data_IF_565161436312
#
_entry.id   IF_565161436312
#
_cell.length_a   1.000
_cell.length_b   1.000
_cell.length_c   1.000
_cell.angle_alpha   90.00
_cell.angle_beta   90.00
_cell.angle_gamma   90.00
#
_symmetry.space_group_name_H-M   'P 1'
#
loop_
_entity.id
_entity.type
_entity.pdbx_description
1 polymer ?
#
# COMPACT_ATOMS: atom_id res chain seq x y z
N UNK A 1 5.26 98.00 -13.79
CA UNK A 1 4.51 96.64 -14.62
C UNK A 1 5.46 95.53 -15.17
N UNK A 2 4.90 94.86 -15.29
CA UNK A 2 5.74 93.58 -16.15
C UNK A 2 6.53 92.84 -15.48
N UNK A 3 6.09 91.18 -14.63
CA UNK A 3 7.11 90.47 -14.03
C UNK A 3 8.12 89.47 -14.61
N UNK A 4 8.71 89.47 -13.92
CA UNK A 4 10.30 88.57 -14.57
C UNK A 4 9.53 86.87 -14.32
N UNK A 5 9.52 86.10 -15.29
CA UNK A 5 9.23 84.74 -15.38
C UNK A 5 10.62 84.23 -16.42
N UNK A 6 11.93 83.52 -15.64
CA UNK A 6 12.93 82.92 -16.06
C UNK A 6 12.21 81.47 -16.47
N UNK A 7 12.60 80.48 -17.43
CA UNK A 7 12.93 79.42 -17.42
C UNK A 7 14.25 79.18 -18.56
N UNK A 8 15.56 78.60 -18.64
CA UNK A 8 16.79 78.40 -18.65
C UNK A 8 16.29 76.96 -19.65
N UNK A 9 17.01 77.12 -20.69
CA UNK A 9 16.97 75.76 -21.88
C UNK A 9 17.86 74.68 -21.29
N UNK A 10 17.52 73.82 -21.81
CA UNK A 10 18.21 72.48 -21.41
C UNK A 10 19.61 72.41 -21.88
N UNK A 11 20.77 71.70 -20.99
CA UNK A 11 22.18 71.29 -21.74
C UNK A 11 22.46 70.42 -20.61
N UNK A 12 22.96 69.64 -21.87
CA UNK A 12 23.67 68.03 -21.08
C UNK A 12 24.42 67.74 -20.01
N UNK A 13 24.02 66.44 -19.08
CA UNK A 13 25.32 66.21 -18.48
C UNK A 13 25.25 64.67 -18.51
N UNK A 14 26.08 64.15 -19.59
CA UNK A 14 26.55 62.89 -19.85
C UNK A 14 27.20 62.76 -18.34
N UNK A 15 26.89 61.45 -17.47
CA UNK A 15 27.77 60.58 -16.37
C UNK A 15 26.62 60.50 -15.58
N UNK A 16 26.72 58.73 -15.47
CA UNK A 16 26.58 57.77 -14.25
C UNK A 16 25.57 56.85 -14.51
N UNK A 17 26.40 55.39 -15.61
CA UNK A 17 25.51 54.43 -15.37
C UNK A 17 26.05 53.66 -14.85
N UNK A 18 25.64 53.46 -13.22
CA UNK A 18 25.40 52.87 -11.65
C UNK A 18 24.76 51.17 -12.71
N UNK A 19 25.33 50.18 -12.90
CA UNK A 19 24.84 48.87 -12.70
C UNK A 19 24.14 48.68 -11.50
N UNK A 20 22.97 48.37 -12.07
CA UNK A 20 21.90 47.34 -11.47
C UNK A 20 21.68 46.28 -11.73
N UNK A 21 22.59 45.45 -12.12
CA UNK A 21 22.12 44.48 -13.10
C UNK A 21 22.61 43.30 -11.59
N UNK A 22 22.04 42.48 -11.27
CA UNK A 22 22.37 41.17 -11.05
C UNK A 22 22.04 40.87 -9.60
N UNK A 23 21.37 40.82 -8.35
CA UNK A 23 20.85 40.09 -7.79
C UNK A 23 19.16 39.33 -8.34
N UNK A 24 19.65 38.68 -9.16
CA UNK A 24 18.89 37.90 -9.26
C UNK A 24 19.67 36.30 -8.90
N UNK A 25 19.09 36.42 -7.52
CA UNK A 25 19.48 34.89 -6.49
C UNK A 25 19.28 33.41 -7.73
N UNK A 26 20.78 33.16 -8.04
CA UNK A 26 20.74 31.98 -8.45
C UNK A 26 19.96 31.13 -7.27
N UNK A 27 18.56 30.49 -7.98
CA UNK A 27 17.73 29.67 -7.51
C UNK A 27 18.88 28.20 -7.99
N UNK A 28 19.75 27.90 -6.45
CA UNK A 28 20.33 26.41 -7.12
C UNK A 28 19.72 25.84 -7.75
N UNK A 29 20.34 24.99 -8.95
CA UNK A 29 19.66 23.62 -10.11
C UNK A 29 18.52 23.52 -9.09
N UNK A 30 17.23 23.74 -9.32
CA UNK A 30 16.10 23.18 -8.51
C UNK A 30 16.58 21.85 -8.00
N UNK A 31 17.15 21.63 -6.69
CA UNK A 31 17.26 20.52 -5.86
C UNK A 31 16.30 19.56 -5.68
N UNK A 32 16.36 18.02 -6.37
CA UNK A 32 15.02 17.05 -6.72
C UNK A 32 15.45 16.36 -4.92
N UNK A 33 14.43 15.86 -4.73
CA UNK A 33 14.60 15.24 -3.24
C UNK A 33 13.87 13.90 -4.15
N UNK A 34 15.23 12.77 -4.48
CA UNK A 34 14.68 11.38 -4.70
C UNK A 34 13.72 10.53 -3.91
N UNK A 35 12.72 10.05 -4.18
CA UNK A 35 12.52 8.89 -3.62
C UNK A 35 12.60 7.33 -4.47
N UNK A 36 13.39 6.55 -3.89
CA UNK A 36 13.57 4.99 -4.13
C UNK A 36 12.59 4.24 -4.24
N UNK A 37 12.00 4.04 -5.46
CA UNK A 37 10.47 2.87 -5.44
C UNK A 37 11.54 1.97 -6.34
N UNK A 38 10.33 0.21 -5.85
CA UNK A 38 10.76 -0.78 -6.34
C UNK A 38 9.19 -1.53 -6.12
N UNK A 39 9.41 -2.15 -7.64
CA UNK A 39 7.96 -2.72 -7.32
C UNK A 39 7.81 -4.01 -8.55
N UNK A 40 7.32 -5.03 -8.74
CA UNK A 40 6.93 -5.78 -9.76
C UNK A 40 6.24 -5.13 -11.16
N UNK A 41 7.09 -4.49 -11.94
CA UNK A 41 6.51 -4.06 -13.25
C UNK A 41 6.39 -5.05 -13.90
N UNK A 42 7.23 -6.20 -14.04
CA UNK A 42 7.18 -7.47 -15.25
C UNK A 42 6.53 -9.07 -14.25
N UNK A 43 6.54 -9.76 -15.27
CA UNK A 43 6.52 -11.09 -14.44
C UNK A 43 4.98 -11.08 -14.09
N UNK A 44 4.87 -12.34 -13.56
CA UNK A 44 3.20 -12.98 -12.80
C UNK A 44 2.54 -12.11 -12.35
N UNK A 45 3.45 -10.89 -11.25
CA UNK A 45 3.23 -10.02 -10.34
C UNK A 45 2.62 -8.50 -11.01
N UNK A 46 2.72 -8.58 -12.19
CA UNK A 46 2.66 -7.23 -13.17
C UNK A 46 1.36 -6.25 -12.87
N UNK A 47 0.28 -7.02 -12.77
CA UNK A 47 -0.83 -6.34 -12.77
C UNK A 47 -0.69 -5.55 -11.26
N UNK A 48 -0.07 -6.45 -10.24
CA UNK A 48 -0.27 -5.47 -8.82
C UNK A 48 0.67 -4.26 -9.13
N UNK A 49 2.13 -5.02 -9.70
CA UNK A 49 3.12 -3.48 -9.62
C UNK A 49 3.24 -2.35 -10.34
N UNK A 50 1.95 -2.87 -11.85
CA UNK A 50 1.41 -1.37 -12.58
C UNK A 50 0.36 -0.61 -11.83
N UNK A 51 -0.23 -1.35 -11.00
CA UNK A 51 -1.10 -0.68 -9.99
C UNK A 51 -0.72 0.44 -8.98
N UNK A 52 0.62 -0.25 -8.47
CA UNK A 52 1.68 0.37 -7.56
C UNK A 52 2.33 1.66 -8.38
N UNK A 53 3.25 1.23 -9.37
CA UNK A 53 3.65 2.42 -10.34
C UNK A 53 2.31 3.57 -10.38
N UNK A 54 1.30 3.47 -11.30
CA UNK A 54 0.49 4.22 -11.04
C UNK A 54 -0.28 5.34 -10.25
N UNK A 55 -0.14 4.68 -8.91
CA UNK A 55 -0.45 5.06 -7.65
C UNK A 55 0.73 6.19 -7.54
N UNK A 56 1.94 5.62 -7.64
CA UNK A 56 3.58 6.16 -6.95
C UNK A 56 3.53 7.48 -7.42
N UNK A 57 2.97 7.62 -9.08
CA UNK A 57 3.44 8.53 -9.72
C UNK A 57 2.15 9.88 -9.72
N UNK A 58 1.40 9.56 -9.54
CA UNK A 58 -0.42 10.58 -8.53
C UNK A 58 0.30 10.89 -7.42
N UNK A 59 0.81 9.94 -6.34
CA UNK A 59 1.61 10.58 -5.25
C UNK A 59 2.07 11.65 -5.42
N UNK A 60 3.20 11.61 -6.56
CA UNK A 60 4.49 12.65 -6.77
C UNK A 60 3.81 13.64 -7.35
N UNK A 61 3.09 13.33 -8.08
CA UNK A 61 2.35 14.33 -9.20
C UNK A 61 1.47 15.61 -7.90
N UNK A 62 0.76 14.84 -7.09
CA UNK A 62 0.11 15.52 -5.84
C UNK A 62 1.18 16.42 -4.84
N UNK A 63 2.26 15.73 -4.78
CA UNK A 63 3.06 16.15 -3.52
C UNK A 63 3.35 17.91 -4.20
N UNK A 64 4.15 17.52 -5.64
CA UNK A 64 4.61 18.50 -6.57
C UNK A 64 3.54 19.52 -6.23
N UNK A 65 2.40 19.22 -6.82
CA UNK A 65 1.41 20.33 -6.73
C UNK A 65 1.08 21.03 -5.37
N UNK A 66 1.84 20.58 -4.24
CA UNK A 66 1.13 21.52 -3.22
C UNK A 66 2.82 21.53 -2.59
N UNK A 67 3.84 21.78 -3.61
CA UNK A 67 4.65 22.31 -3.26
C UNK A 67 6.14 22.21 -2.88
N UNK A 68 5.90 20.56 -3.32
CA UNK A 68 6.74 19.43 -3.24
C UNK A 68 7.30 19.03 -1.53
N UNK A 69 8.61 18.53 -1.22
CA UNK A 69 9.29 18.45 -0.15
C UNK A 69 10.70 19.35 0.19
N UNK A 70 10.17 19.86 1.19
CA UNK A 70 10.85 21.20 1.81
C UNK A 70 11.17 22.41 0.78
N UNK A 71 9.79 22.63 0.30
CA UNK A 71 10.03 23.51 -1.27
C UNK A 71 10.37 22.74 -2.61
N UNK A 72 11.12 21.59 -2.72
CA UNK A 72 11.74 20.96 -3.73
C UNK A 72 10.89 19.85 -4.24
N UNK A 73 10.90 19.80 -5.50
CA UNK A 73 10.68 19.23 -6.70
C UNK A 73 10.59 17.74 -6.01
N UNK A 74 9.62 16.87 -5.90
CA UNK A 74 10.10 15.39 -5.59
C UNK A 74 10.41 14.49 -6.64
N UNK A 75 11.25 13.29 -6.80
CA UNK A 75 11.39 12.57 -8.00
C UNK A 75 11.17 11.19 -7.58
N UNK A 76 10.51 10.77 -8.45
CA UNK A 76 10.24 9.07 -8.44
C UNK A 76 11.47 8.18 -8.91
N UNK A 77 12.23 7.30 -8.29
CA UNK A 77 13.69 6.91 -9.01
C UNK A 77 12.51 4.97 -9.03
N UNK A 78 12.44 4.75 -10.34
CA UNK A 78 11.87 3.59 -10.02
C UNK A 78 12.47 2.31 -10.94
N UNK A 79 13.03 1.26 -10.09
CA UNK A 79 12.96 -0.08 -10.64
C UNK A 79 11.76 -1.53 -10.82
N UNK A 80 12.05 -2.12 -11.65
CA UNK A 80 11.32 -3.64 -11.02
C UNK A 80 12.34 -4.53 -10.94
N UNK A 81 11.78 -4.79 -9.88
CA UNK A 81 12.09 -6.06 -8.93
C UNK A 81 11.90 -7.67 -9.62
N UNK A 82 10.75 -7.62 -10.58
CA UNK A 82 10.30 -8.78 -10.85
C UNK A 82 9.55 -9.72 -9.82
N UNK A 83 9.12 -9.12 -8.38
CA UNK A 83 8.91 -9.92 -7.42
C UNK A 83 10.13 -11.34 -7.30
N UNK A 84 11.17 -11.06 -7.65
CA UNK A 84 12.19 -12.07 -7.58
C UNK A 84 13.28 -11.30 -5.67
N UNK A 85 13.81 -11.93 -5.63
CA UNK A 85 15.09 -11.63 -4.59
C UNK A 85 16.30 -11.53 -5.13
N UNK A 86 16.95 -11.66 -5.99
CA UNK A 86 17.96 -11.08 -6.53
C UNK A 86 17.84 -9.92 -7.30
N UNK A 87 16.88 -9.82 -8.31
CA UNK A 87 16.56 -8.75 -8.60
C UNK A 87 16.10 -7.29 -7.57
N UNK A 88 15.45 -8.21 -6.65
CA UNK A 88 15.41 -6.87 -5.40
C UNK A 88 16.19 -6.06 -4.30
N UNK A 89 17.66 -7.28 -4.63
CA UNK A 89 18.76 -7.14 -3.70
C UNK A 89 19.52 -5.95 -4.69
N UNK A 90 19.72 -6.35 -6.15
CA UNK A 90 20.28 -5.21 -6.97
C UNK A 90 19.67 -3.64 -7.22
N UNK A 91 18.20 -4.02 -7.52
CA UNK A 91 17.51 -2.69 -7.34
C UNK A 91 17.51 -1.99 -5.70
N UNK A 92 17.87 -2.42 -4.91
CA UNK A 92 18.11 -1.83 -3.75
C UNK A 92 19.72 -0.72 -3.73
N UNK A 93 20.92 -1.96 -4.12
CA UNK A 93 21.79 -1.29 -3.92
C UNK A 93 22.08 -0.01 -5.12
N UNK A 94 21.44 -0.69 -6.55
CA UNK A 94 21.54 1.00 -7.28
C UNK A 94 20.83 1.62 -6.94
N UNK A 95 19.48 1.50 -6.27
CA UNK A 95 18.97 3.02 -5.69
C UNK A 95 20.04 3.72 -4.99
N UNK A 96 20.75 3.02 -4.04
CA UNK A 96 21.33 3.39 -2.62
C UNK A 96 22.94 3.94 -3.66
N UNK A 97 23.58 3.44 -3.97
CA UNK A 97 24.85 3.60 -4.64
C UNK A 97 24.96 4.44 -5.97
N UNK A 98 23.97 4.19 -7.48
CA UNK A 98 24.09 4.96 -8.00
C UNK A 98 23.35 5.94 -8.35
N UNK A 99 22.07 5.94 -7.46
CA UNK A 99 21.03 6.91 -7.88
C UNK A 99 20.97 8.39 -6.65
N UNK A 100 21.55 7.41 -5.40
CA UNK A 100 22.21 8.26 -4.32
C UNK A 100 20.63 8.52 -3.67
N UNK A 101 19.76 7.94 -3.65
CA UNK A 101 18.51 7.74 -3.06
C UNK A 101 18.89 8.21 -1.74
N UNK A 102 17.84 8.92 -0.91
CA UNK A 102 18.30 8.66 0.81
C UNK A 102 16.41 8.09 1.26
N UNK A 103 15.62 8.10 0.78
CA UNK A 103 14.27 7.59 1.10
C UNK A 103 14.09 6.32 0.23
N UNK A 104 13.38 5.26 0.44
CA UNK A 104 12.61 4.60 -0.40
C UNK A 104 11.40 4.04 0.03
N UNK A 105 10.22 3.55 -0.88
CA UNK A 105 9.36 2.86 -0.56
C UNK A 105 9.57 1.29 -1.47
N UNK A 106 8.69 0.32 -1.02
CA UNK A 106 8.68 -0.66 -1.84
C UNK A 106 7.13 -1.23 -1.56
N UNK A 107 6.79 -1.50 -3.30
CA UNK A 107 5.48 -1.90 -3.62
C UNK A 107 5.37 -3.03 -4.06
N UNK A 108 6.24 -3.86 -3.65
CA UNK A 108 6.52 -5.28 -4.02
C UNK A 108 5.93 -6.21 -2.47
N UNK A 109 6.68 -7.48 -3.03
CA UNK A 109 5.96 -8.95 -2.30
C UNK A 109 6.69 -8.88 -1.31
N UNK A 110 6.65 -9.87 -0.26
CA UNK A 110 7.41 -10.29 1.02
C UNK A 110 8.64 -10.84 0.94
N UNK A 111 8.76 -11.19 -0.19
CA UNK A 111 9.97 -12.10 -0.53
C UNK A 111 10.98 -11.11 -1.18
N UNK A 112 10.94 -10.30 -1.86
CA UNK A 112 11.18 -8.77 -2.46
C UNK A 112 12.16 -8.02 -1.17
N UNK A 113 10.54 -7.35 -0.19
CA UNK A 113 10.89 -6.63 0.75
C UNK A 113 11.91 -7.34 1.99
N UNK A 114 11.67 -8.54 2.18
CA UNK A 114 12.98 -8.68 2.85
C UNK A 114 14.59 -8.87 2.36
N UNK A 115 14.25 -8.99 1.29
CA UNK A 115 15.69 -9.04 0.74
C UNK A 115 16.33 -7.73 0.60
N UNK A 116 15.52 -6.81 0.09
CA UNK A 116 15.85 -5.33 0.06
C UNK A 116 16.12 -4.61 1.54
N UNK A 117 15.33 -4.88 2.09
CA UNK A 117 15.56 -4.14 4.13
C UNK A 117 16.57 -4.33 4.87
N UNK A 118 17.23 -5.08 4.78
CA UNK A 118 18.63 -4.99 5.21
C UNK A 118 19.32 -4.38 4.61
N UNK A 119 19.36 -3.97 3.10
CA UNK A 119 20.79 -3.42 2.45
C UNK A 119 20.49 -1.32 2.71
N UNK A 120 18.86 -1.75 3.07
CA UNK A 120 18.89 -0.13 3.03
C UNK A 120 18.57 0.18 4.55
N UNK A 121 18.77 -0.68 5.74
CA UNK A 121 18.50 -0.76 6.91
C UNK A 121 20.15 -0.28 7.23
N UNK A 122 21.14 -0.74 6.54
CA UNK A 122 23.13 -1.01 6.45
C UNK A 122 23.20 0.55 5.97
N UNK A 123 22.38 0.69 5.15
CA UNK A 123 23.09 2.61 4.29
C UNK A 123 22.09 3.59 5.60
N UNK A 124 21.20 3.07 6.49
CA UNK A 124 20.50 4.21 7.42
C UNK A 124 19.48 4.58 6.23
N UNK A 125 18.87 4.64 5.09
CA UNK A 125 17.89 4.72 4.37
C UNK A 125 16.33 4.59 5.04
N UNK A 126 15.70 5.62 5.52
CA UNK A 126 14.11 4.80 5.38
C UNK A 126 13.87 4.07 4.35
N UNK A 127 13.13 3.10 4.70
CA UNK A 127 12.68 2.28 3.68
C UNK A 127 10.88 1.93 4.35
N UNK A 128 9.97 2.16 3.22
CA UNK A 128 8.61 1.54 3.65
C UNK A 128 8.26 0.61 2.53
N UNK A 129 7.82 -0.60 3.49
CA UNK A 129 7.24 -2.02 2.90
C UNK A 129 5.75 -1.42 2.13
N UNK A 130 4.92 -1.18 1.47
CA UNK A 130 3.86 -0.51 1.38
C UNK A 130 2.93 -1.92 0.92
N UNK A 131 3.67 -2.94 0.18
CA UNK A 131 2.84 -4.35 0.18
C UNK A 131 3.07 -5.56 1.04
N UNK A 132 4.38 -5.88 1.07
CA UNK A 132 4.85 -7.13 2.05
C UNK A 132 4.39 -7.15 3.03
N UNK A 133 4.15 -8.08 3.51
CA UNK A 133 3.17 -8.50 4.69
C UNK A 133 4.32 -9.21 6.23
N UNK A 134 5.48 -9.88 5.56
CA UNK A 134 6.34 -10.34 6.37
C UNK A 134 6.87 -9.67 7.19
N UNK A 135 6.84 -10.69 8.75
CA UNK A 135 7.35 -9.57 9.94
C UNK A 135 9.18 -9.36 9.80
N UNK A 136 9.68 -10.23 9.13
CA UNK A 136 10.92 -9.92 8.89
C UNK A 136 11.91 -8.47 8.46
N UNK A 137 10.64 -8.12 7.87
CA UNK A 137 10.83 -6.77 6.60
C UNK A 137 11.43 -5.41 7.96
N UNK A 138 10.31 -5.63 8.68
CA UNK A 138 10.55 -4.11 9.96
C UNK A 138 11.73 -4.97 10.91
N UNK A 139 11.62 -6.05 11.25
CA UNK A 139 12.42 -6.68 12.05
C UNK A 139 13.75 -6.55 11.63
N UNK A 140 14.46 -6.25 10.21
CA UNK A 140 15.61 -6.22 10.02
C UNK A 140 15.99 -4.51 10.87
N UNK A 141 15.56 -3.48 11.31
CA UNK A 141 15.73 -2.71 11.86
C UNK A 141 14.61 -1.62 12.04
N UNK A 142 15.55 -0.34 12.81
CA UNK A 142 14.45 0.87 12.95
C UNK A 142 14.45 1.93 11.87
N UNK A 143 14.88 1.56 10.60
CA UNK A 143 14.93 2.53 9.61
C UNK A 143 13.79 1.40 8.13
N UNK A 144 13.67 0.36 8.81
CA UNK A 144 12.50 -0.71 7.96
C UNK A 144 11.10 0.03 8.81
N UNK A 145 9.75 0.03 7.99
CA UNK A 145 8.42 0.43 7.98
C UNK A 145 7.75 -0.28 7.43
N UNK A 146 6.38 -0.28 7.94
CA UNK A 146 5.28 -0.72 7.33
C UNK A 146 3.83 0.10 7.11
N UNK A 147 3.20 -0.03 5.83
CA UNK A 147 1.84 0.44 5.91
C UNK A 147 0.93 -0.06 5.31
N UNK A 148 1.19 -1.56 5.72
CA UNK A 148 -0.31 -2.54 5.30
C UNK A 148 -0.03 -2.82 6.68
N UNK A 149 -1.26 -3.90 6.71
CA UNK A 149 -1.04 -4.80 7.92
C UNK A 149 -0.46 -6.16 7.73
N UNK A 150 0.31 -6.51 8.39
CA UNK A 150 0.73 -7.94 8.75
C UNK A 150 -0.73 -9.32 8.23
N UNK A 151 -0.13 -10.20 7.79
CA UNK A 151 -0.89 -11.68 7.86
C UNK A 151 -1.17 -11.64 8.78
N UNK A 152 -1.41 -12.14 10.48
CA UNK A 152 -1.59 -11.97 11.33
C UNK A 152 -2.76 -11.39 11.66
N UNK A 153 -3.01 -9.99 11.70
CA UNK A 153 -3.88 -9.33 12.37
C UNK A 153 -5.05 -9.36 10.64
N UNK A 154 -4.72 -9.31 9.82
CA UNK A 154 -5.77 -9.68 9.08
C UNK A 154 -6.35 -11.01 9.10
N UNK A 155 -5.70 -12.30 9.47
CA UNK A 155 -6.37 -13.22 10.09
C UNK A 155 -7.20 -13.44 11.01
N UNK A 156 -7.02 -12.63 11.88
CA UNK A 156 -7.76 -12.28 13.20
C UNK A 156 -9.02 -11.41 12.64
N UNK A 157 -8.95 -10.46 11.68
CA UNK A 157 -9.80 -9.76 11.27
C UNK A 157 -10.94 -10.88 10.53
N UNK A 158 -10.50 -11.65 9.98
CA UNK A 158 -11.60 -12.66 9.31
C UNK A 158 -11.83 -13.75 10.01
N UNK A 159 -11.58 -14.13 11.59
CA UNK A 159 -12.40 -14.47 12.54
C UNK A 159 -13.15 -13.65 12.84
N UNK A 160 -12.88 -12.54 13.18
CA UNK A 160 -13.96 -11.36 13.81
C UNK A 160 -15.08 -11.12 12.85
N UNK A 161 -14.96 -11.20 11.87
CA UNK A 161 -15.28 -10.86 10.80
C UNK A 161 -17.07 -12.30 10.33
N UNK A 162 -16.25 -13.07 10.01
CA UNK A 162 -17.06 -14.47 10.15
C UNK A 162 -17.75 -14.55 11.46
N UNK A 163 -17.10 -14.45 12.59
CA UNK A 163 -17.88 -15.19 13.58
C UNK A 163 -19.07 -14.31 14.22
N UNK A 164 -18.62 -13.46 14.03
CA UNK A 164 -19.05 -11.55 15.12
C UNK A 164 -20.36 -11.32 14.28
N UNK A 165 -19.49 -10.75 13.25
CA UNK A 165 -20.73 -9.81 12.11
C UNK A 165 -21.52 -10.72 11.39
N UNK A 166 -20.98 -11.92 10.66
CA UNK A 166 -21.59 -12.73 9.73
C UNK A 166 -22.35 -14.11 10.80
N UNK A 167 -21.81 -13.97 11.91
CA UNK A 167 -22.67 -15.27 12.57
C UNK A 167 -21.70 -16.57 12.53
N UNK A 168 -21.55 -16.87 11.80
CA UNK A 168 -20.84 -18.14 11.08
C UNK A 168 -20.14 -18.88 11.71
N UNK A 169 -20.45 -19.97 12.08
CA UNK A 169 -19.21 -21.00 13.48
C UNK A 169 -19.13 -22.16 12.82
N UNK A 170 -19.23 -22.56 11.48
CA UNK A 170 -18.79 -24.03 11.00
C UNK A 170 -18.05 -23.64 9.76
N UNK A 171 -16.61 -23.39 10.02
CA UNK A 171 -16.02 -22.91 8.38
C UNK A 171 -15.02 -24.04 8.35
N UNK A 172 -14.98 -24.25 6.37
CA UNK A 172 -13.77 -24.88 6.50
C UNK A 172 -12.81 -23.74 5.80
N UNK A 173 -10.93 -23.99 5.80
CA UNK A 173 -10.11 -23.09 5.44
C UNK A 173 -9.61 -23.35 3.99
N UNK A 174 -9.45 -22.82 3.33
CA UNK A 174 -8.09 -22.97 2.34
C UNK A 174 -7.14 -22.04 2.15
N UNK A 175 -5.94 -22.34 2.29
CA UNK A 175 -4.81 -21.82 2.37
C UNK A 175 -3.88 -21.66 1.12
N UNK A 176 -3.55 -20.76 0.92
CA UNK A 176 -2.33 -20.61 -0.01
C UNK A 176 -0.91 -20.94 0.80
N UNK A 177 0.26 -22.02 0.09
CA UNK A 177 0.95 -22.57 1.04
C UNK A 177 2.17 -21.68 0.70
N UNK A 178 2.44 -20.53 1.36
CA UNK A 178 3.58 -19.88 1.87
C UNK A 178 3.51 -19.10 2.68
N UNK A 179 4.64 -17.98 3.07
CA UNK A 179 4.63 -17.12 4.10
C UNK A 179 3.29 -16.25 4.12
N UNK A 180 2.63 -15.67 3.50
CA UNK A 180 1.39 -15.03 3.66
C UNK A 180 0.18 -15.81 3.95
N UNK A 181 0.25 -16.92 2.96
CA UNK A 181 -0.86 -17.85 3.21
C UNK A 181 -1.15 -18.23 4.91
N UNK A 182 0.35 -18.76 5.35
CA UNK A 182 0.90 -19.34 6.22
C UNK A 182 0.44 -17.89 7.57
N UNK A 183 0.65 -16.95 7.79
CA UNK A 183 0.47 -15.68 8.67
C UNK A 183 -0.47 -15.23 8.87
N UNK A 184 -1.36 -15.93 7.38
CA UNK A 184 -2.80 -14.71 7.53
C UNK A 184 -3.72 -15.95 8.40
N UNK A 185 -3.74 -17.69 8.12
CA UNK A 185 -3.86 -18.97 8.89
C UNK A 185 -3.94 -18.98 10.12
N UNK A 186 -2.55 -18.38 10.61
CA UNK A 186 -2.23 -18.39 12.21
C UNK A 186 -3.30 -17.69 13.06
N UNK A 187 -3.31 -16.10 12.16
CA UNK A 187 -3.78 -15.04 12.48
C UNK A 187 -5.34 -15.46 12.85
N UNK A 188 -5.96 -16.47 11.89
CA UNK A 188 -7.09 -16.86 12.01
C UNK A 188 -7.35 -17.66 13.06
N UNK A 189 -6.47 -18.68 13.31
CA UNK A 189 -6.80 -19.45 14.09
C UNK A 189 -6.56 -19.19 15.78
N UNK A 190 -5.32 -18.13 15.79
CA UNK A 190 -5.73 -17.47 17.15
C UNK A 190 -6.81 -16.61 17.82
N UNK A 191 -7.94 -16.95 17.01
CA UNK A 191 -8.90 -15.92 17.45
C UNK A 191 -10.66 -17.07 16.99
N UNK A 192 -10.15 -18.15 16.43
CA UNK A 192 -11.60 -18.93 16.18
C UNK A 192 -11.98 -18.74 17.54
N UNK A 193 -11.42 -19.45 18.81
CA UNK A 193 -12.28 -19.44 19.78
C UNK A 193 -13.02 -18.50 20.62
N UNK A 194 -12.44 -16.98 20.78
CA UNK A 194 -12.85 -15.86 20.99
C UNK A 194 -14.39 -15.79 20.21
N UNK A 195 -14.31 -15.94 18.79
CA UNK A 195 -15.51 -15.52 18.28
C UNK A 195 -16.56 -16.99 17.94
N UNK A 196 -16.50 -18.19 18.46
CA UNK A 196 -17.07 -19.44 18.36
C UNK A 196 -17.32 -20.29 17.41
N UNK A 197 -15.78 -20.32 16.70
CA UNK A 197 -16.15 -20.73 15.35
C UNK A 197 -15.00 -22.13 15.47
N UNK A 198 -15.81 -23.22 14.88
CA UNK A 198 -15.29 -24.48 14.48
C UNK A 198 -14.63 -24.76 13.02
N UNK A 199 -13.01 -25.03 12.93
CA UNK A 199 -12.56 -25.32 11.51
C UNK A 199 -12.67 -26.35 11.36
N UNK A 200 -14.17 -26.88 10.11
CA UNK A 200 -14.21 -28.81 9.93
C UNK A 200 -13.31 -29.20 9.17
N UNK A 201 -12.26 -28.69 8.39
CA UNK A 201 -11.48 -28.87 7.52
C UNK A 201 -10.51 -27.96 7.02
N UNK A 202 -9.03 -28.00 7.16
CA UNK A 202 -7.83 -27.15 6.75
C UNK A 202 -7.59 -27.89 5.69
N UNK A 203 -7.53 -27.09 4.44
CA UNK A 203 -6.69 -27.68 3.39
C UNK A 203 -5.55 -26.78 2.33
N UNK A 204 -4.59 -26.90 2.42
CA UNK A 204 -3.68 -25.95 1.59
C UNK A 204 -3.27 -26.60 -0.40
N UNK A 205 -3.58 -25.49 -1.11
CA UNK A 205 -2.20 -25.26 -2.08
C UNK A 205 -1.53 -24.62 -2.55
N UNK A 206 -0.16 -25.00 -3.29
CA UNK A 206 1.06 -24.32 -3.76
C UNK A 206 0.24 -23.06 -4.86
N UNK A 207 0.88 -21.85 -4.77
CA UNK A 207 0.98 -20.87 -5.43
C UNK A 207 0.77 -20.73 -7.19
N UNK A 208 1.37 -22.39 -7.66
CA UNK A 208 0.91 -22.55 -9.15
C UNK A 208 0.10 -23.26 -9.29
N UNK A 209 -0.99 -23.64 -9.10
CA UNK A 209 -2.07 -24.55 -9.07
C UNK A 209 -3.22 -23.79 -9.23
N UNK A 210 -4.14 -24.31 -10.20
CA UNK A 210 -5.55 -23.68 -10.74
C UNK A 210 -6.37 -24.35 -10.85
N UNK A 211 -6.05 -25.64 -10.68
CA UNK A 211 -6.87 -26.89 -10.15
C UNK A 211 -7.27 -26.92 -8.83
N UNK A 212 -8.27 -27.55 -8.68
CA UNK A 212 -8.32 -27.15 -7.17
C UNK A 212 -9.74 -28.46 -6.84
N UNK A 213 -10.35 -29.40 -7.64
CA UNK A 213 -10.88 -30.89 -7.67
C UNK A 213 -10.99 -31.27 -6.29
N UNK A 214 -9.50 -31.73 -5.66
CA UNK A 214 -9.56 -31.98 -4.57
C UNK A 214 -10.33 -31.73 -3.31
N UNK A 215 -10.08 -30.19 -3.52
CA UNK A 215 -9.63 -29.45 -2.44
C UNK A 215 -11.94 -29.04 -2.21
N UNK A 216 -12.64 -28.56 -3.50
CA UNK A 216 -13.46 -28.35 -3.74
C UNK A 216 -14.49 -29.83 -3.09
N UNK A 217 -13.75 -30.56 -3.57
CA UNK A 217 -14.60 -32.37 -2.81
C UNK A 217 -14.86 -31.95 -1.46
N UNK A 218 -13.50 -31.77 -1.15
CA UNK A 218 -13.53 -32.34 0.52
C UNK A 218 -14.23 -30.73 1.19
N UNK A 219 -14.49 -29.63 0.66
CA UNK A 219 -15.05 -28.13 1.41
C UNK A 219 -16.62 -28.88 1.60
N UNK A 220 -17.24 -29.72 -0.13
CA UNK A 220 -18.37 -30.03 -0.28
C UNK A 220 -18.99 -30.93 1.08
N UNK A 221 -17.98 -32.14 1.33
CA UNK A 221 -18.26 -32.87 2.16
C UNK A 221 -18.14 -32.51 3.44
N UNK A 222 -17.57 -31.27 3.80
CA UNK A 222 -17.63 -30.78 5.46
C UNK A 222 -19.16 -29.85 5.78
N UNK A 223 -19.94 -29.60 4.82
CA UNK A 223 -21.11 -28.61 4.82
C UNK A 223 -21.04 -27.70 5.35
N UNK A 224 -19.87 -26.64 5.57
CA UNK A 224 -19.52 -25.65 5.90
C UNK A 224 -20.40 -24.58 5.56
N UNK A 225 -20.87 -23.56 6.96
CA UNK A 225 -21.43 -22.28 6.92
C UNK A 225 -20.88 -21.26 6.37
N UNK A 226 -19.71 -21.38 5.91
CA UNK A 226 -18.89 -20.10 5.03
C UNK A 226 -17.86 -20.61 5.08
N UNK A 227 -17.09 -20.40 4.18
CA UNK A 227 -15.10 -20.59 3.62
C UNK A 227 -14.59 -19.44 3.51
N UNK A 228 -13.27 -19.62 4.29
CA UNK A 228 -12.47 -18.51 3.93
C UNK A 228 -11.34 -19.05 3.39
N UNK A 229 -10.55 -17.86 2.88
CA UNK A 229 -9.88 -18.45 1.32
C UNK A 229 -8.47 -17.60 1.68
N UNK A 230 -7.40 -17.84 1.71
CA UNK A 230 -6.09 -16.93 1.82
C UNK A 230 -5.59 -17.35 0.37
N UNK A 231 -4.92 -16.15 -0.65
CA UNK A 231 -4.62 -16.73 -1.80
C UNK A 231 -4.88 -14.97 -2.48
N UNK A 232 -4.20 -15.09 -3.51
CA UNK A 232 -4.27 -13.79 -4.48
C UNK A 232 -5.21 -13.91 -5.53
N UNK A 233 -5.59 -12.89 -6.09
CA UNK A 233 -6.52 -12.78 -7.33
C UNK A 233 -6.37 -13.85 -8.34
N UNK A 234 -5.11 -14.29 -8.74
CA UNK A 234 -5.40 -15.00 -9.82
C UNK A 234 -5.27 -16.57 -9.35
N UNK A 235 -5.04 -17.44 -8.50
CA UNK A 235 -5.48 -18.31 -7.21
C UNK A 235 -7.01 -18.10 -7.15
N UNK A 236 -7.37 -17.28 -7.00
CA UNK A 236 -8.58 -16.88 -6.11
C UNK A 236 -10.12 -17.06 -7.21
N UNK A 237 -9.30 -16.31 -7.99
CA UNK A 237 -10.39 -16.42 -9.09
C UNK A 237 -10.80 -17.58 -9.60
N UNK A 238 -10.08 -18.82 -10.03
CA UNK A 238 -10.89 -20.05 -10.80
C UNK A 238 -10.69 -20.95 -9.31
N UNK A 239 -10.29 -20.87 -8.11
CA UNK A 239 -11.36 -21.38 -6.88
C UNK A 239 -12.58 -21.15 -6.33
N UNK A 240 -12.70 -19.96 -6.59
CA UNK A 240 -13.90 -19.57 -6.67
C UNK A 240 -14.71 -19.65 -7.37
N UNK A 241 -14.47 -19.69 -8.74
CA UNK A 241 -15.37 -20.48 -10.13
C UNK A 241 -15.90 -21.99 -9.87
N UNK A 242 -14.46 -22.89 -9.71
CA UNK A 242 -14.84 -24.38 -8.88
C UNK A 242 -15.59 -24.48 -7.82
N UNK A 243 -16.10 -23.74 -6.71
CA UNK A 243 -16.43 -24.18 -5.38
C UNK A 243 -17.67 -23.45 -5.90
N UNK A 244 -18.65 -22.48 -6.77
CA UNK A 244 -20.04 -22.04 -7.10
C UNK A 244 -20.18 -23.22 -8.49
N UNK A 245 -19.36 -23.68 -8.87
CA UNK A 245 -19.89 -24.92 -10.12
C UNK A 245 -19.72 -26.33 -9.36
N UNK A 246 -19.44 -26.26 -8.16
CA UNK A 246 -19.85 -27.93 -7.58
C UNK A 246 -20.85 -27.00 -6.37
N UNK A 247 -21.64 -26.36 -6.98
CA UNK A 247 -22.37 -25.59 -5.83
C UNK A 247 -22.29 -25.47 -4.52
N UNK A 248 -21.49 -25.06 -3.99
CA UNK A 248 -21.22 -24.15 -2.64
C UNK A 248 -21.72 -23.07 -3.11
N UNK A 249 -22.87 -22.63 -2.52
CA UNK A 249 -23.44 -20.98 -2.14
C UNK A 249 -23.37 -20.17 -0.97
N UNK A 250 -22.76 -21.22 0.00
CA UNK A 250 -22.40 -20.31 1.21
C UNK A 250 -21.45 -19.07 1.25
N UNK A 251 -21.38 -18.38 1.86
CA UNK A 251 -20.52 -16.62 2.17
C UNK A 251 -18.98 -17.78 1.72
N UNK A 252 -18.28 -17.14 0.76
CA UNK A 252 -16.86 -16.86 0.46
C UNK A 252 -16.23 -16.03 1.35
N UNK A 253 -15.42 -15.73 1.91
CA UNK A 253 -14.14 -15.05 2.52
C UNK A 253 -13.02 -15.25 2.14
N UNK A 254 -12.33 -14.06 0.91
CA UNK A 254 -11.37 -13.76 0.41
C UNK A 254 -10.19 -13.13 1.45
N UNK A 255 -8.92 -13.70 1.68
CA UNK A 255 -7.70 -12.49 1.89
C UNK A 255 -7.89 -11.15 1.81
N UNK A 256 -7.42 -9.89 1.99
CA UNK A 256 -6.77 -8.67 1.22
C UNK A 256 -6.16 -8.88 0.04
N UNK A 257 -5.46 -9.97 -0.32
CA UNK A 257 -4.73 -9.73 -1.65
C UNK A 257 -5.88 -10.60 -2.82
N UNK A 258 -6.79 -10.79 -2.46
CA UNK A 258 -8.46 -10.80 -3.84
C UNK A 258 -8.73 -9.56 -4.21
N UNK A 259 -8.60 -8.25 -3.26
CA UNK A 259 -8.79 -7.28 -3.81
C UNK A 259 -7.89 -6.59 -5.04
N UNK A 260 -8.42 -7.17 -6.32
CA UNK A 260 -8.09 -6.72 -7.47
C UNK A 260 -9.27 -6.80 -8.56
N UNK A 261 -9.10 -6.21 -9.49
CA UNK A 261 -9.94 -5.99 -10.66
C UNK A 261 -10.48 -7.13 -11.53
N UNK A 262 -8.78 -7.92 -11.58
CA UNK A 262 -8.74 -9.00 -12.13
C UNK A 262 -9.13 -9.83 -11.67
N UNK A 263 -9.43 -10.26 -10.18
CA UNK A 263 -10.49 -11.61 -9.65
C UNK A 263 -12.07 -10.97 -10.16
N UNK A 264 -12.56 -10.32 -10.55
CA UNK A 264 -13.99 -10.25 -11.04
C UNK A 264 -13.84 -10.71 -12.61
N UNK A 265 -12.79 -9.98 -13.17
CA UNK A 265 -12.62 -10.88 -14.74
C UNK A 265 -12.26 -11.98 -14.87
N UNK A 266 -11.49 -12.59 -13.81
CA UNK A 266 -11.27 -14.27 -13.88
C UNK A 266 -12.87 -14.81 -13.63
N UNK A 267 -12.76 -14.95 -12.22
CA UNK A 267 -14.03 -15.16 -11.81
C UNK A 267 -15.51 -15.26 -12.39
N UNK A 268 -15.89 -13.81 -13.26
CA UNK A 268 -17.06 -13.11 -13.63
C UNK A 268 -18.35 -13.59 -12.66
N UNK A 269 -19.64 -13.97 -12.72
CA UNK A 269 -19.99 -13.74 -11.87
C UNK A 269 -20.22 -14.51 -10.72
N UNK A 270 -19.11 -15.75 -10.54
CA UNK A 270 -18.76 -16.86 -9.85
C UNK A 270 -18.43 -15.87 -8.26
N UNK A 271 -17.99 -14.01 -8.53
CA UNK A 271 -17.37 -14.06 -6.97
C UNK A 271 -18.34 -12.94 -6.40
N UNK A 272 -19.70 -13.05 -7.23
CA UNK A 272 -20.90 -12.16 -6.63
C UNK A 272 -20.75 -12.59 -5.05
N UNK A 273 -21.36 -11.56 -4.06
CA UNK A 273 -21.28 -12.36 -2.61
C UNK A 273 -20.29 -12.66 -1.99
N UNK A 274 -18.75 -12.81 -2.59
CA UNK A 274 -17.93 -12.76 -1.84
C UNK A 274 -17.27 -11.50 -1.12
N UNK A 275 -16.72 -11.62 0.33
CA UNK A 275 -16.19 -10.79 1.28
C UNK A 275 -14.74 -10.47 0.79
N UNK A 276 -14.19 -9.22 0.74
CA UNK A 276 -12.88 -9.51 1.11
C UNK A 276 -12.33 -8.28 2.45
N UNK A 277 -11.54 -9.06 3.08
CA UNK A 277 -11.17 -8.49 4.31
C UNK A 277 -9.42 -8.25 4.10
N UNK A 278 -9.62 -6.78 4.33
CA UNK A 278 -8.38 -5.59 4.32
C UNK A 278 -8.56 -5.22 2.87
N UNK A 279 -9.49 -5.25 1.79
CA UNK A 279 -10.40 -4.65 0.73
C UNK A 279 -10.04 -2.76 0.81
N UNK A 280 -9.51 -2.35 -0.37
CA UNK A 280 -9.97 -0.75 -0.04
C UNK A 280 -11.31 -0.57 -0.44
N UNK A 281 -11.77 0.79 0.63
CA UNK A 281 -12.95 0.94 0.16
C UNK A 281 -13.29 2.21 -0.65
N UNK A 282 -13.82 1.23 -1.92
CA UNK A 282 -13.93 1.98 -3.10
C UNK A 282 -15.77 2.99 -2.77
N UNK A 283 -16.31 2.87 -1.71
CA UNK A 283 -17.24 4.05 -1.79
C UNK A 283 -17.37 5.07 0.04
N UNK A 284 -15.92 5.59 -0.54
CA UNK A 284 -15.52 6.44 0.20
C UNK A 284 -16.58 8.21 0.60
N UNK A 285 -16.45 8.74 2.03
CA UNK A 285 -16.46 9.15 2.28
C UNK A 285 -15.67 10.53 2.40
N UNK A 286 -14.58 10.17 2.57
CA UNK A 286 -13.17 11.00 2.76
C UNK A 286 -12.53 11.25 1.26
N UNK A 287 -12.68 12.70 1.06
CA UNK A 287 -12.48 13.51 -0.55
C UNK A 287 -11.12 12.85 -0.79
N UNK A 288 -9.99 12.87 -0.07
CA UNK A 288 -8.46 12.53 -0.70
C UNK A 288 -8.51 11.23 -1.12
N UNK A 289 -9.61 10.24 -0.76
CA UNK A 289 -9.49 8.75 -1.64
C UNK A 289 -10.76 8.92 -2.64
N UNK A 290 -11.91 9.64 -2.71
CA UNK A 290 -12.41 9.90 -3.69
C UNK A 290 -11.68 10.24 -4.76
N UNK A 291 -11.13 11.39 -4.56
CA UNK A 291 -9.72 12.56 -5.66
C UNK A 291 -8.75 10.92 -6.45
N UNK A 292 -8.14 10.39 -5.38
CA UNK A 292 -7.30 9.20 -5.65
C UNK A 292 -7.95 8.15 -6.42
N UNK A 293 -8.97 7.66 -6.35
CA UNK A 293 -9.69 6.69 -6.75
C UNK A 293 -10.34 7.18 -8.47
N UNK A 294 -10.59 8.61 -8.79
CA UNK A 294 -10.54 9.20 -9.58
C UNK A 294 -9.44 9.32 -10.73
N UNK A 295 -8.29 10.06 -10.04
CA UNK A 295 -7.47 10.25 -10.54
C UNK A 295 -6.54 8.96 -11.02
N UNK A 296 -6.54 7.75 -10.48
CA UNK A 296 -6.43 6.65 -10.88
C UNK A 296 -7.16 6.21 -11.82
N UNK A 297 -8.51 5.60 -11.77
CA UNK A 297 -9.70 5.18 -12.88
C UNK A 297 -9.31 6.07 -14.02
N UNK A 298 -8.55 7.46 -14.16
CA UNK A 298 -8.26 8.24 -15.07
C UNK A 298 -7.20 7.98 -15.73
N UNK A 299 -6.07 7.24 -15.14
CA UNK A 299 -4.40 7.12 -15.44
C UNK A 299 -4.79 5.89 -16.12
N UNK A 300 -4.98 4.71 -15.12
CA UNK A 300 -5.56 3.06 -15.34
C UNK A 300 -6.38 2.41 -16.39
N UNK A 301 -7.51 2.78 -16.42
CA UNK A 301 -8.76 2.54 -16.94
C UNK A 301 -9.06 1.69 -16.23
N UNK A 302 -8.98 1.06 -15.01
CA UNK A 302 -9.56 0.26 -14.46
C UNK A 302 -9.88 0.59 -13.01
N UNK A 303 -10.85 0.73 -11.91
CA UNK A 303 -10.74 0.82 -10.36
C UNK A 303 -9.94 0.49 -9.55
N UNK A 304 -9.63 1.70 -8.91
CA UNK A 304 -7.97 1.84 -7.87
C UNK A 304 -8.45 0.75 -7.35
N UNK A 305 -7.39 0.14 -6.86
CA UNK A 305 -7.03 -1.35 -5.77
C UNK A 305 -6.45 -0.86 -4.57
N UNK A 306 -6.57 -2.01 -3.52
CA UNK A 306 -5.73 -2.13 -2.19
C UNK A 306 -4.15 -1.44 -2.38
N UNK A 307 -3.47 -2.58 -3.45
CA UNK A 307 -2.10 -2.69 -3.75
C UNK A 307 -1.49 -0.71 -4.15
N UNK A 308 -2.75 -0.14 -4.87
CA UNK A 308 -2.52 0.85 -5.20
C UNK A 308 -2.09 2.03 -4.57
N UNK A 309 -3.41 1.93 -3.55
CA UNK A 309 -3.69 2.72 -2.31
C UNK A 309 -2.50 2.77 -1.54
N UNK A 310 -2.26 1.81 -1.00
CA UNK A 310 -1.26 1.98 0.11
C UNK A 310 0.22 2.51 -0.24
N UNK A 311 0.31 2.18 -1.34
CA UNK A 311 1.92 2.44 -2.39
C UNK A 311 1.55 4.09 -2.22
N UNK A 312 0.46 4.53 -2.44
CA UNK A 312 0.41 6.10 -2.60
C UNK A 312 0.26 6.32 -1.02
N UNK A 313 -0.17 6.16 -0.47
CA UNK A 313 -0.18 6.37 1.08
C UNK A 313 1.34 6.10 1.69
N UNK A 314 1.90 5.37 1.51
CA UNK A 314 3.27 5.33 1.67
C UNK A 314 4.18 6.18 1.46
N UNK A 315 4.38 6.74 -0.14
CA UNK A 315 4.86 7.66 -0.81
C UNK A 315 4.24 9.51 0.04
N UNK A 316 3.06 9.70 0.03
CA UNK A 316 2.74 10.37 1.12
C UNK A 316 3.03 10.45 2.45
N UNK A 317 3.52 9.14 2.81
CA UNK A 317 3.51 9.16 4.24
C UNK A 317 5.22 10.08 4.91
N UNK A 318 5.84 9.46 3.21
CA UNK A 318 7.21 9.40 3.38
C UNK A 318 7.60 10.91 3.12
N UNK A 319 6.75 11.75 2.38
CA UNK A 319 7.09 12.90 1.92
C UNK A 319 6.17 13.78 3.28
N UNK A 320 5.52 13.53 3.80
CA UNK A 320 5.30 13.86 5.07
C UNK A 320 5.77 14.04 6.25
N UNK A 321 6.65 13.00 6.23
CA UNK A 321 7.56 12.60 7.64
C UNK A 321 8.69 13.12 7.24
N UNK A 322 9.25 13.46 6.08
CA UNK A 322 10.43 14.36 5.74
C UNK A 322 9.98 15.93 6.04
N UNK A 323 8.83 16.50 5.46
CA UNK A 323 8.47 17.61 5.90
C UNK A 323 8.10 17.95 7.53
N UNK A 324 7.92 17.14 8.14
CA UNK A 324 7.63 17.37 9.61
C UNK A 324 8.71 17.38 10.28
N UNK A 325 9.95 16.34 10.04
CA UNK A 325 11.23 16.61 10.18
C UNK A 325 12.50 17.77 9.88
N UNK A 326 11.83 18.77 8.61
CA UNK A 326 12.08 20.11 8.16
C UNK A 326 13.53 19.59 7.61
N UNK A 327 13.94 18.65 6.96
CA UNK A 327 15.45 18.24 7.07
C UNK A 327 15.45 17.11 5.94
N UNK A 328 16.19 17.13 4.67
CA UNK A 328 16.53 15.38 4.23
C UNK A 328 17.34 14.46 5.29
N UNK A 329 17.98 15.10 6.71
CA UNK A 329 18.59 13.77 7.33
C UNK A 329 17.74 12.83 7.84
N UNK A 330 18.22 11.55 7.43
CA UNK A 330 18.17 10.03 7.41
C UNK A 330 17.55 9.81 8.75
N UNK A 331 18.37 10.18 9.61
CA UNK A 331 17.83 9.67 10.84
C UNK A 331 16.60 10.40 11.54
N UNK A 332 16.62 11.44 11.48
CA UNK A 332 15.43 12.46 11.35
C UNK A 332 13.81 12.31 11.28
N UNK A 333 14.27 11.77 9.63
CA UNK A 333 12.79 11.51 8.98
C UNK A 333 12.79 10.20 9.28
N UNK A 334 13.63 9.37 9.90
CA UNK A 334 13.05 8.19 10.41
C UNK A 334 12.35 8.27 12.36
N UNK A 335 12.66 9.21 12.76
CA UNK A 335 11.90 9.58 14.09
C UNK A 335 10.46 10.32 13.95
N UNK A 336 10.83 11.11 12.29
CA UNK A 336 9.43 11.97 12.19
C UNK A 336 8.48 10.35 11.58
N UNK A 337 8.93 9.35 10.57
CA UNK A 337 8.48 8.34 10.65
C UNK A 337 7.70 7.72 12.11
N UNK A 338 8.77 7.30 12.55
CA UNK A 338 7.89 6.13 14.44
C UNK A 338 7.03 7.31 14.93
N UNK A 339 7.24 8.59 15.15
CA UNK A 339 6.17 9.31 15.50
C UNK A 339 4.78 9.86 14.90
N UNK A 340 5.16 9.23 13.51
CA UNK A 340 3.57 9.13 12.77
C UNK A 340 2.33 8.96 14.09
N UNK A 341 1.27 9.81 13.87
CA UNK A 341 -0.07 9.66 14.51
C UNK A 341 -1.06 10.27 13.84
N UNK A 342 -2.51 9.51 13.52
CA UNK A 342 -3.62 9.65 13.19
C UNK A 342 -3.40 9.98 11.79
N UNK A 343 -2.89 9.81 10.76
CA UNK A 343 -2.50 10.07 9.31
C UNK A 343 -3.16 9.17 8.41
N UNK A 344 -4.02 10.29 7.81
CA UNK A 344 -4.75 9.74 6.54
C UNK A 344 -4.44 8.86 5.64
N UNK A 345 -4.40 7.56 5.97
CA UNK A 345 -3.64 6.61 4.66
C UNK A 345 -4.87 6.08 4.31
N UNK A 346 -4.76 6.35 2.57
CA UNK A 346 -6.30 5.48 2.08
C UNK A 346 -6.65 4.06 2.28
N UNK A 347 -6.19 3.32 3.03
CA UNK A 347 -6.58 2.11 3.40
C UNK A 347 -7.74 2.29 5.12
N UNK A 348 -6.83 3.27 5.50
CA UNK A 348 -8.12 3.50 6.68
C UNK A 348 -7.19 4.56 7.44
N UNK A 349 -7.50 5.00 8.64
CA UNK A 349 -6.59 5.97 9.40
C UNK A 349 -5.20 5.09 10.19
N UNK A 350 -3.87 5.56 9.72
CA UNK A 350 -3.24 5.25 10.34
C UNK A 350 -3.03 5.70 11.73
N UNK A 351 -3.20 5.02 12.45
CA UNK A 351 -3.62 5.84 13.76
C UNK A 351 -2.05 5.95 14.81
N UNK A 352 -0.89 4.89 15.35
CA UNK A 352 0.38 5.15 15.22
C UNK A 352 1.04 3.72 14.97
N UNK A 353 2.02 3.79 15.16
CA UNK A 353 3.05 2.77 14.48
C UNK A 353 3.53 2.29 16.48
N UNK A 354 4.15 1.08 16.35
CA UNK A 354 4.16 -0.09 17.20
C UNK A 354 6.10 0.40 17.41
N UNK A 355 6.70 -0.09 18.53
CA UNK A 355 8.31 -0.15 18.47
C UNK A 355 9.07 -0.86 17.51
N UNK A 356 7.83 -1.67 16.93
CA UNK A 356 8.32 -2.67 15.30
C UNK A 356 8.18 -2.18 14.31
N UNK A 357 8.23 -0.71 14.21
CA UNK A 357 7.35 0.03 12.92
C UNK A 357 6.20 -0.66 11.86
N UNK A 358 5.35 -1.39 12.62
CA UNK A 358 3.85 -1.90 12.35
C UNK A 358 2.78 -1.10 12.75
N UNK A 359 1.85 -0.99 11.99
CA UNK A 359 1.35 -0.63 11.78
C UNK A 359 -0.25 -0.37 12.79
N UNK A 360 -0.57 0.22 13.49
CA UNK A 360 -1.88 0.20 14.53
C UNK A 360 -3.18 0.99 13.34
N UNK A 361 -3.84 0.41 12.83
CA UNK A 361 -5.20 0.95 11.63
C UNK A 361 -6.18 0.11 11.90
N UNK A 362 -7.63 0.50 11.22
CA UNK A 362 -8.63 0.05 11.31
C UNK A 362 -8.49 -1.18 9.64
N UNK A 363 -9.63 -1.71 9.58
CA UNK A 363 -9.33 -2.46 8.44
C UNK A 363 -10.87 -2.67 7.57
N UNK A 364 -10.79 -2.49 6.39
CA UNK A 364 -12.06 -2.65 5.64
C UNK A 364 -12.18 -3.66 5.22
N UNK A 365 -13.83 -4.00 5.15
CA UNK A 365 -14.27 -5.15 4.63
C UNK A 365 -15.17 -4.83 3.61
N UNK A 366 -14.69 -5.62 2.11
CA UNK A 366 -15.85 -5.73 1.18
C UNK A 366 -16.87 -6.56 0.61
N UNK A 367 -17.32 -6.39 0.03
CA UNK A 367 -18.09 -7.03 -0.62
C UNK A 367 -18.63 -6.70 -1.98
N UNK A 368 -17.89 -8.20 -2.83
CA UNK A 368 -18.17 -8.10 -4.45
C UNK A 368 -19.66 -7.88 -4.57
N UNK A 369 -20.69 -7.03 -5.24
CA UNK A 369 -21.97 -6.89 -5.40
C UNK A 369 -21.78 -6.21 -6.88
N UNK A 370 -22.65 -6.12 -7.76
CA UNK A 370 -22.87 -6.25 -9.14
C UNK A 370 -21.83 -6.00 -9.82
N UNK A 371 -21.12 -6.98 -9.76
CA UNK A 371 -19.78 -6.73 -10.37
C UNK A 371 -18.92 -5.99 -10.00
N UNK A 372 -18.70 -5.29 -8.89
CA UNK A 372 -17.95 -4.17 -7.87
C UNK A 372 -17.38 -4.81 -6.45
N UNK A 373 -16.37 -4.35 -6.42
CA UNK A 373 -16.34 -3.65 -4.83
C UNK A 373 -16.79 -3.00 -4.31
N UNK A 374 -17.79 -3.17 -3.30
CA UNK A 374 -18.50 -2.42 -2.25
C UNK A 374 -17.41 -2.29 -0.73
N UNK A 375 -17.86 -1.42 -0.69
CA UNK A 375 -17.72 -1.47 1.11
C UNK A 375 -19.00 -2.12 1.88
N UNK A 376 -18.59 -2.99 2.64
CA UNK A 376 -19.13 -3.58 3.94
C UNK A 376 -19.41 -3.02 4.98
N UNK A 377 -18.16 -3.24 5.74
CA UNK A 377 -18.12 -2.56 7.33
C UNK A 377 -16.29 -2.15 7.28
N UNK A 378 -16.15 -1.44 8.45
CA UNK A 378 -15.03 -1.75 9.27
C UNK A 378 -14.99 -2.47 10.30
N UNK A 379 -13.64 -3.14 10.62
CA UNK A 379 -13.33 -3.93 11.68
C UNK A 379 -11.99 -2.75 12.13
N UNK A 380 -12.90 -1.92 13.54
CA UNK A 380 -11.90 -0.89 14.50
C UNK A 380 -11.28 -1.55 15.79
N UNK A 381 -11.89 -2.58 15.54
CA UNK A 381 -11.21 -3.28 17.28
C UNK A 381 -9.66 -3.72 16.97
N UNK A 382 -8.78 -1.93 17.50
CA UNK A 382 -7.55 -2.08 17.28
C UNK A 382 -6.54 -2.70 18.36
N UNK A 383 -7.38 -3.23 19.08
CA UNK A 383 -6.64 -4.61 19.75
C UNK A 383 -6.50 -5.47 19.49
N UNK A 384 -7.55 -5.92 19.25
CA UNK A 384 -7.78 -7.48 17.76
C UNK A 384 -6.76 -7.01 16.56
N UNK A 385 -6.54 -6.03 16.07
CA UNK A 385 -5.91 -5.85 14.85
C UNK A 385 -4.47 -5.49 15.51
N UNK A 386 -4.02 -5.64 16.56
CA UNK A 386 -2.38 -4.96 16.84
C UNK A 386 -1.63 -5.81 16.23
N UNK A 387 -0.58 -5.19 15.78
CA UNK A 387 0.37 -6.38 15.84
C UNK A 387 1.51 -6.68 16.84
N UNK A 388 2.12 -7.86 16.52
CA UNK A 388 3.24 -8.55 17.15
C UNK A 388 4.05 -7.18 17.32
N UNK A 389 4.39 -7.27 18.69
CA UNK A 389 5.19 -6.06 19.56
C UNK A 389 6.85 -6.88 19.42
N UNK A 390 7.13 -7.97 19.77
CA UNK A 390 8.61 -8.95 19.15
C UNK A 390 8.51 -9.21 18.31
#
# INVERSE_FOLDING_TARGET
MKAHFSYVSASALIGAAALAIGTLAAFPAAAQVKIGFQAPLTGPAATDGVSAKVASELAIERINAKGGILGQKAELVTYDDQAKTEDAVFTANKLIGQDGVKFAVSGSYSASGRAAAPIFQNAKVPFISAYGVHPDITRTGEYAFRTVHLGQPQGRAAAKFIGDTLGKKRISVISMDNDYGQATLEGFKSAVDTFGIKVLGEYSYPLRDRQFGSIVASVKRDNPEAVYITGYFFTGGPLVTQLRAAGITVPIIGSQAFDAQKLIEIAGPAVEGVYIVGGLNRDPSNEELKTYLADFQKRAGYPGENVGATVYSAIVLMADAINRAGTLDQAKVRDALANTKDFPHLAGKLVSFNPLREINMPMNVNIVKDGQFRHFTWIDDLKLLAPPTE
#
